data_IF_566977502897
#
_entry.id   IF_566977502897
#
_cell.length_a   1.000
_cell.length_b   1.000
_cell.length_c   1.000
_cell.angle_alpha   90.00
_cell.angle_beta   90.00
_cell.angle_gamma   90.00
#
_symmetry.space_group_name_H-M   'P 1'
#
loop_
_entity.id
_entity.type
_entity.pdbx_description
1 polymer ?
#
# COMPACT_ATOMS: atom_id res chain seq x y z
N UNK A 1 6.96 -34.97 -4.03
CA UNK A 1 8.22 -34.72 -2.78
C UNK A 1 8.01 -33.30 -2.88
N UNK A 2 6.98 -32.56 -3.76
CA UNK A 2 6.74 -31.22 -3.90
C UNK A 2 6.24 -30.63 -2.76
N UNK A 3 5.03 -31.26 -2.27
CA UNK A 3 4.02 -30.57 -1.26
C UNK A 3 4.53 -31.19 0.15
N UNK A 4 5.28 -31.62 0.71
CA UNK A 4 6.59 -31.75 1.87
C UNK A 4 6.88 -30.59 2.13
N UNK A 5 7.73 -29.93 1.16
CA UNK A 5 8.44 -29.23 1.35
C UNK A 5 7.30 -27.43 1.16
N UNK A 6 6.16 -27.35 0.87
CA UNK A 6 5.05 -26.52 1.39
C UNK A 6 5.16 -26.22 2.98
N UNK A 7 4.78 -27.77 3.60
CA UNK A 7 4.56 -27.68 4.80
C UNK A 7 5.39 -26.98 5.82
N UNK A 8 6.60 -26.79 5.38
CA UNK A 8 7.62 -26.42 6.25
C UNK A 8 8.03 -24.62 6.15
N UNK A 9 7.63 -24.71 4.57
CA UNK A 9 8.21 -23.00 4.09
C UNK A 9 6.84 -22.12 4.51
N UNK A 10 5.79 -22.53 4.94
CA UNK A 10 4.68 -21.96 5.32
C UNK A 10 3.78 -21.98 6.27
N UNK A 11 4.40 -22.24 7.27
CA UNK A 11 3.95 -22.12 9.01
C UNK A 11 3.18 -21.23 9.12
N UNK A 12 2.53 -20.44 8.64
CA UNK A 12 1.27 -19.61 8.71
C UNK A 12 1.24 -18.19 7.63
N UNK A 13 0.41 -18.71 6.80
CA UNK A 13 -0.34 -17.80 5.65
C UNK A 13 -1.28 -17.29 6.43
N UNK A 14 -1.05 -16.11 5.89
CA UNK A 14 -1.88 -14.95 6.72
C UNK A 14 -3.12 -14.65 5.27
N UNK A 15 -2.39 -13.92 4.45
CA UNK A 15 -3.06 -13.68 3.33
C UNK A 15 -2.81 -14.44 2.08
N UNK A 16 -3.40 -14.39 0.71
CA UNK A 16 -3.43 -15.17 -0.42
C UNK A 16 -3.91 -14.10 -1.88
N UNK A 17 -2.95 -13.72 -2.46
CA UNK A 17 -3.64 -12.81 -3.65
C UNK A 17 -3.08 -13.29 -4.91
N UNK A 18 -4.49 -13.35 -5.84
CA UNK A 18 -3.86 -13.40 -7.68
C UNK A 18 -3.50 -12.26 -7.68
N UNK A 19 -2.50 -11.80 -8.45
CA UNK A 19 -1.76 -10.88 -9.49
C UNK A 19 -2.83 -11.10 -11.09
N UNK A 20 -3.07 -9.81 -11.35
CA UNK A 20 -3.73 -9.76 -12.96
C UNK A 20 -2.44 -10.40 -14.20
N UNK A 21 -1.16 -10.72 -13.39
CA UNK A 21 -0.32 -11.84 -14.62
C UNK A 21 -0.50 -13.31 -14.49
N UNK A 22 -1.48 -13.87 -12.97
CA UNK A 22 -1.79 -14.98 -12.55
C UNK A 22 -0.98 -15.99 -11.38
N UNK A 23 0.15 -14.86 -11.23
CA UNK A 23 0.94 -15.62 -9.88
C UNK A 23 0.16 -15.60 -8.59
N UNK A 24 0.47 -16.40 -8.08
CA UNK A 24 -0.11 -16.08 -6.81
C UNK A 24 0.64 -15.86 -5.63
N UNK A 25 0.37 -14.90 -4.84
CA UNK A 25 0.75 -13.87 -4.28
C UNK A 25 1.08 -14.79 -2.34
N UNK A 26 1.63 -15.42 -1.28
CA UNK A 26 1.03 -15.67 -0.52
C UNK A 26 2.27 -14.62 0.97
N UNK A 27 1.21 -14.48 1.85
CA UNK A 27 1.67 -13.34 2.52
C UNK A 27 2.15 -14.35 3.66
N UNK A 28 2.82 -14.18 4.89
CA UNK A 28 3.36 -15.16 5.93
C UNK A 28 3.83 -14.53 7.12
N UNK A 29 4.02 -14.96 8.45
CA UNK A 29 4.82 -14.22 9.52
C UNK A 29 6.29 -14.33 8.95
N UNK A 30 6.83 -14.42 7.53
CA UNK A 30 8.47 -14.66 7.64
C UNK A 30 8.55 -14.21 6.18
N UNK A 31 7.52 -13.16 5.36
CA UNK A 31 7.99 -12.63 4.30
C UNK A 31 6.78 -13.15 3.02
N UNK A 32 7.33 -12.40 2.11
CA UNK A 32 5.71 -12.75 0.89
C UNK A 32 6.95 -13.34 0.09
N UNK A 33 5.80 -14.26 -0.32
CA UNK A 33 6.14 -15.45 -1.32
C UNK A 33 5.45 -15.56 -2.62
N UNK A 34 5.73 -15.52 -3.50
CA UNK A 34 5.55 -15.60 -5.01
C UNK A 34 5.55 -16.96 -5.41
N UNK A 35 4.05 -17.44 -6.29
CA UNK A 35 4.43 -18.54 -6.97
C UNK A 35 3.96 -18.69 -8.35
N UNK A 36 4.47 -18.90 -9.11
CA UNK A 36 4.30 -19.16 -10.74
C UNK A 36 4.07 -20.45 -11.34
N UNK A 37 3.11 -21.34 -11.04
CA UNK A 37 3.09 -22.20 -11.23
C UNK A 37 3.55 -23.84 -11.12
N UNK A 38 4.65 -23.20 -10.47
CA UNK A 38 6.39 -24.06 -10.96
C UNK A 38 7.55 -24.16 -9.88
N UNK A 39 7.36 -22.45 -9.53
CA UNK A 39 8.28 -22.67 -8.67
C UNK A 39 7.83 -21.44 -7.64
N UNK A 40 8.33 -21.22 -6.62
CA UNK A 40 8.34 -20.17 -5.30
C UNK A 40 9.22 -19.58 -5.15
N UNK A 41 9.04 -18.20 -5.05
CA UNK A 41 10.15 -17.32 -5.09
C UNK A 41 9.42 -16.43 -4.14
N UNK A 42 10.45 -16.41 -2.63
CA UNK A 42 10.10 -15.04 -1.13
C UNK A 42 11.14 -14.26 -1.20
N UNK A 43 10.85 -13.42 -0.83
CA UNK A 43 11.13 -11.89 -1.03
C UNK A 43 11.08 -11.02 0.83
N UNK A 44 12.08 -11.30 1.37
CA UNK A 44 12.43 -11.04 2.90
C UNK A 44 13.15 -9.81 3.12
N UNK A 45 13.15 -9.29 4.29
CA UNK A 45 13.91 -7.76 4.98
C UNK A 45 15.05 -9.25 5.65
N UNK A 46 16.15 -8.53 4.89
CA UNK A 46 17.17 -8.99 5.49
C UNK A 46 18.01 -8.25 6.64
N UNK A 47 17.95 -8.45 8.14
CA UNK A 47 18.57 -8.29 8.77
C UNK A 47 19.82 -7.21 8.49
N UNK A 48 19.29 -5.59 8.96
CA UNK A 48 20.84 -4.71 8.21
C UNK A 48 20.73 -4.36 7.35
N UNK A 49 19.86 -4.38 6.59
CA UNK A 49 19.46 -3.71 5.16
C UNK A 49 18.36 -3.37 5.37
N UNK A 50 18.39 -2.13 6.02
CA UNK A 50 17.08 -0.81 5.61
C UNK A 50 17.00 -0.25 4.47
N UNK A 51 16.89 -0.41 2.89
CA UNK A 51 17.40 -0.35 2.00
C UNK A 51 15.47 0.20 1.77
N UNK A 52 15.19 1.64 1.83
CA UNK A 52 13.81 1.99 1.54
C UNK A 52 13.25 1.48 0.29
N UNK A 53 13.65 1.05 -0.52
CA UNK A 53 12.95 0.16 -1.43
C UNK A 53 13.39 -1.81 -1.38
N UNK A 54 12.59 -2.20 -0.21
CA UNK A 54 12.71 -3.36 1.01
C UNK A 54 10.80 -4.05 1.03
N UNK A 55 11.23 -4.81 1.14
CA UNK A 55 9.55 -5.48 2.05
C UNK A 55 10.30 -4.35 3.55
N UNK A 56 8.81 -4.02 4.10
CA UNK A 56 8.77 -3.08 5.32
C UNK A 56 9.51 -3.85 6.61
N UNK A 57 8.47 -5.23 6.20
CA UNK A 57 8.66 -6.07 7.87
C UNK A 57 8.59 -7.65 6.77
N UNK A 58 8.67 -8.16 8.07
CA UNK A 58 8.74 -9.87 6.89
C UNK A 58 7.13 -10.39 7.42
N UNK A 59 6.11 -9.85 8.71
CA UNK A 59 5.06 -9.91 9.05
C UNK A 59 4.30 -9.81 8.00
N UNK A 60 3.78 -10.41 7.07
CA UNK A 60 2.61 -10.13 5.97
C UNK A 60 1.27 -9.93 6.48
N UNK A 61 0.62 -8.78 6.63
CA UNK A 61 -0.89 -8.95 6.74
C UNK A 61 -1.82 -8.88 5.58
N UNK A 62 -1.78 -8.05 4.53
CA UNK A 62 -2.32 -7.91 3.65
C UNK A 62 -1.51 -7.95 2.17
N UNK A 63 -2.40 -8.11 0.91
CA UNK A 63 -1.70 -7.68 -0.36
C UNK A 63 -2.77 -7.22 -1.08
N UNK A 64 -2.74 -6.64 -1.86
CA UNK A 64 -3.67 -6.06 -3.12
C UNK A 64 -3.02 -5.15 -4.33
N UNK A 65 -3.20 -5.53 -4.94
CA UNK A 65 -3.50 -5.00 -6.53
C UNK A 65 -3.86 -3.25 -6.58
N UNK A 66 -3.46 -2.37 -7.06
CA UNK A 66 -3.81 -1.56 -8.03
C UNK A 66 -4.09 -1.60 -9.46
N UNK A 67 -4.87 -0.80 -9.99
CA UNK A 67 -5.08 -0.46 -11.37
C UNK A 67 -3.95 -0.66 -12.55
N UNK A 68 -2.78 0.07 -11.96
CA UNK A 68 -1.45 0.49 -12.45
C UNK A 68 -0.54 -0.98 -12.65
N UNK A 69 -0.92 -1.86 -11.90
CA UNK A 69 0.17 -3.09 -11.82
C UNK A 69 0.86 -2.70 -10.79
N UNK A 70 0.22 -2.16 -9.63
CA UNK A 70 1.47 -2.08 -8.22
C UNK A 70 1.09 -3.34 -7.51
N UNK A 71 1.95 -4.12 -6.73
CA UNK A 71 1.45 -4.50 -5.50
C UNK A 71 1.19 -3.94 -4.62
N UNK A 72 0.78 -3.24 -3.54
CA UNK A 72 0.56 -3.07 -2.00
C UNK A 72 0.73 -4.11 -1.29
N UNK A 73 1.81 -3.69 0.05
CA UNK A 73 1.76 -5.39 0.80
C UNK A 73 2.21 -4.16 1.85
N UNK A 74 1.08 -4.72 3.01
CA UNK A 74 0.58 -3.82 4.16
C UNK A 74 1.19 -5.12 4.83
N UNK A 75 1.87 -4.70 6.14
CA UNK A 75 2.53 -5.57 6.80
C UNK A 75 2.40 -5.09 8.66
N UNK A 76 3.02 -6.34 9.10
CA UNK A 76 2.86 -5.74 10.47
C UNK A 76 4.16 -5.20 11.35
N UNK A 77 4.54 -3.73 11.89
CA UNK A 77 3.37 -3.01 12.52
C UNK A 77 3.06 -1.76 11.61
N UNK A 78 1.56 -2.17 10.44
CA UNK A 78 1.18 -1.43 9.57
C UNK A 78 2.12 -0.45 8.92
N UNK A 79 3.30 -0.83 8.43
CA UNK A 79 3.71 -0.57 7.26
C UNK A 79 3.46 -0.58 6.05
N UNK A 80 3.64 0.17 4.93
CA UNK A 80 3.55 -0.38 3.42
C UNK A 80 4.95 -0.91 2.87
N UNK A 81 4.86 -1.60 1.54
CA UNK A 81 5.79 -1.80 0.41
C UNK A 81 5.00 -1.65 -0.83
N UNK A 82 5.82 -1.37 -1.65
CA UNK A 82 5.34 -1.42 -3.12
C UNK A 82 5.89 -1.87 -3.88
N UNK A 83 5.21 -3.20 -4.74
CA UNK A 83 6.22 -3.50 -5.53
C UNK A 83 5.43 -3.25 -7.15
N UNK A 84 6.37 -3.02 -8.15
CA UNK A 84 6.02 -3.03 -9.58
C UNK A 84 6.01 -4.08 -10.21
N UNK A 85 4.80 -4.83 -10.60
CA UNK A 85 4.68 -6.23 -11.27
C UNK A 85 5.40 -5.95 -12.92
N UNK A 86 5.65 -4.73 -13.39
CA UNK A 86 6.33 -4.69 -14.79
C UNK A 86 7.49 -4.88 -14.48
N UNK A 87 8.44 -4.41 -13.60
CA UNK A 87 9.55 -3.71 -13.70
C UNK A 87 10.25 -5.04 -13.04
N UNK A 88 9.07 -5.77 -12.05
CA UNK A 88 9.59 -7.10 -10.97
C UNK A 88 10.42 -6.59 -10.23
N UNK A 89 10.20 -5.66 -9.35
CA UNK A 89 11.78 -4.99 -8.30
C UNK A 89 10.23 -4.52 -6.74
N UNK A 90 10.73 -4.27 -5.85
CA UNK A 90 10.46 -3.07 -4.94
C UNK A 90 10.75 -1.33 -5.51
N UNK A 91 9.40 -0.41 -5.18
CA UNK A 91 9.82 0.67 -5.59
C UNK A 91 9.47 1.79 -4.46
N UNK A 92 9.74 2.55 -4.09
CA UNK A 92 9.97 3.47 -3.37
C UNK A 92 8.71 4.61 -3.46
N UNK A 93 7.01 4.54 -3.10
CA UNK A 93 6.36 4.81 -2.74
C UNK A 93 6.03 6.56 -2.33
N UNK A 94 7.28 6.85 -1.41
CA UNK A 94 7.06 7.71 -0.73
C UNK A 94 7.94 9.54 -1.54
N UNK A 95 8.78 9.05 -2.43
CA UNK A 95 9.39 10.27 -3.25
C UNK A 95 10.40 11.01 -2.73
N UNK A 96 10.66 10.79 -0.89
CA UNK A 96 11.57 11.12 -0.15
C UNK A 96 12.20 10.57 0.62
N UNK A 97 11.99 8.91 0.25
CA UNK A 97 12.45 8.00 1.43
C UNK A 97 11.51 7.93 2.82
N UNK A 98 11.76 7.43 3.41
CA UNK A 98 10.97 7.15 4.78
C UNK A 98 10.72 8.61 5.62
N UNK A 99 9.76 8.77 5.57
CA UNK A 99 9.04 10.00 6.13
C UNK A 99 8.75 9.73 7.80
N UNK A 100 9.63 8.60 8.29
CA UNK A 100 8.83 8.13 9.13
C UNK A 100 7.23 8.11 9.98
N UNK A 101 6.18 8.11 8.65
CA UNK A 101 4.96 8.20 8.86
C UNK A 101 4.41 6.85 8.65
N UNK A 102 3.64 6.32 9.83
CA UNK A 102 2.99 4.95 9.76
C UNK A 102 1.69 5.27 9.04
N UNK A 103 0.86 4.28 8.27
CA UNK A 103 0.03 4.39 7.12
C UNK A 103 -0.94 3.02 7.97
N UNK A 104 -2.21 3.14 8.25
CA UNK A 104 -2.51 1.56 9.04
C UNK A 104 -3.50 1.31 7.92
N UNK A 105 -4.39 1.92 6.77
CA UNK A 105 -5.23 1.60 5.88
C UNK A 105 -4.95 2.15 4.40
N UNK A 106 -5.53 1.67 3.42
CA UNK A 106 -5.53 1.82 2.14
C UNK A 106 -6.59 2.08 1.68
N UNK A 107 -6.43 2.93 0.10
CA UNK A 107 -8.35 3.14 -0.38
C UNK A 107 -7.54 3.05 -1.83
N UNK A 108 -7.98 2.54 -2.93
CA UNK A 108 -7.48 2.67 -3.98
C UNK A 108 -8.90 3.46 -4.71
N UNK A 109 -8.51 4.58 -5.40
CA UNK A 109 -9.55 5.36 -6.13
C UNK A 109 -9.74 4.86 -7.78
N UNK A 110 -10.66 4.93 -7.97
CA UNK A 110 -11.44 4.27 -9.40
C UNK A 110 -10.18 5.35 -10.38
N UNK A 111 -9.74 6.04 -10.36
CA UNK A 111 -8.83 7.06 -11.03
C UNK A 111 -7.21 6.41 -10.88
N UNK A 112 -7.11 5.41 -10.38
CA UNK A 112 -6.01 4.37 -9.62
C UNK A 112 -5.06 5.34 -8.47
N UNK A 113 -5.38 6.23 -8.00
CA UNK A 113 -4.42 7.27 -7.18
C UNK A 113 -4.57 6.11 -5.79
N UNK A 114 -3.59 6.20 -5.10
CA UNK A 114 -3.15 5.28 -3.94
C UNK A 114 -3.77 6.07 -2.84
N UNK A 115 -4.59 6.00 -1.89
CA UNK A 115 -5.01 7.39 -0.49
C UNK A 115 -4.34 5.85 0.93
N UNK A 116 -3.67 6.26 1.21
CA UNK A 116 -2.95 5.64 2.55
C UNK A 116 -3.49 6.41 3.72
N UNK A 117 -3.63 6.20 4.48
CA UNK A 117 -4.25 6.92 5.97
C UNK A 117 -4.00 6.45 7.52
N UNK A 118 -4.12 7.33 8.26
CA UNK A 118 -3.89 6.32 9.71
C UNK A 118 -4.98 7.65 10.14
N UNK A 119 -5.06 6.77 11.37
CA UNK A 119 -6.00 7.54 12.62
C UNK A 119 -5.52 8.98 13.24
N UNK A 120 -4.24 9.24 13.31
CA UNK A 120 -4.04 10.55 13.91
C UNK A 120 -2.85 11.16 12.56
N UNK A 121 -2.59 10.23 11.87
CA UNK A 121 -1.48 11.29 10.77
C UNK A 121 -2.05 11.91 9.73
N UNK A 122 -3.60 11.77 9.25
CA UNK A 122 -3.80 12.65 8.07
C UNK A 122 -3.54 11.83 7.00
N UNK A 123 -3.80 11.74 5.51
CA UNK A 123 -3.65 11.19 4.61
C UNK A 123 -2.62 11.46 3.73
N UNK A 124 -2.30 10.25 3.16
CA UNK A 124 -1.62 10.61 1.41
C UNK A 124 -1.63 9.95 0.41
N UNK A 125 -2.02 11.07 -0.51
CA UNK A 125 -2.40 10.45 -2.11
C UNK A 125 -1.40 10.21 -2.70
N UNK A 126 -1.30 9.64 -3.44
CA UNK A 126 0.09 8.46 -4.46
C UNK A 126 -0.79 8.90 -5.48
N UNK A 127 0.35 9.14 -6.49
CA UNK A 127 -0.52 9.54 -8.15
C UNK A 127 0.71 8.81 -8.67
N UNK A 128 0.38 7.40 -9.35
CA UNK A 128 1.51 7.29 -10.58
C UNK A 128 0.98 7.85 -12.13
N UNK A 129 2.48 8.43 -12.06
CA UNK A 129 2.44 9.46 -13.30
C UNK A 129 2.38 7.90 -14.75
N UNK A 130 2.87 8.66 -15.85
CA UNK A 130 2.55 7.50 -17.21
C UNK A 130 3.70 6.97 -17.35
N UNK A 131 5.19 7.23 -16.81
CA UNK A 131 6.49 6.89 -16.96
C UNK A 131 6.57 5.84 -15.24
N UNK A 132 5.39 5.39 -14.63
CA UNK A 132 5.49 4.91 -13.43
C UNK A 132 6.41 5.52 -12.02
N UNK A 133 7.01 6.20 -12.68
CA UNK A 133 7.27 7.47 -11.10
C UNK A 133 6.05 7.72 -10.37
N UNK A 134 5.93 7.57 -8.97
CA UNK A 134 5.17 7.81 -8.35
C UNK A 134 5.37 9.11 -7.33
N UNK A 135 4.43 10.24 -7.65
CA UNK A 135 4.40 11.59 -6.88
C UNK A 135 3.49 11.33 -5.36
N UNK A 136 3.47 12.04 -4.64
CA UNK A 136 2.54 12.06 -3.35
C UNK A 136 2.57 13.10 -2.96
N UNK A 137 0.89 13.54 -2.48
CA UNK A 137 0.51 14.61 -1.55
C UNK A 137 0.20 14.03 -0.41
N UNK A 138 0.14 15.30 0.44
CA UNK A 138 -0.16 14.96 2.18
C UNK A 138 -1.40 15.87 2.35
N UNK A 139 -2.20 15.32 3.18
CA UNK A 139 -3.53 15.93 3.42
C UNK A 139 -3.22 15.81 5.28
N UNK A 140 -3.36 17.53 5.69
CA UNK A 140 -3.08 17.31 7.27
C UNK A 140 -3.71 18.64 7.36
N UNK A 141 -4.01 19.09 8.77
CA UNK A 141 -4.52 20.53 9.14
C UNK A 141 -3.38 21.48 9.22
N UNK A 142 -1.94 21.03 9.37
CA UNK A 142 -1.17 21.86 9.39
C UNK A 142 -0.46 22.56 7.55
N UNK A 143 -1.12 22.08 6.44
CA UNK A 143 -1.40 22.11 5.54
C UNK A 143 -2.64 22.71 4.82
N UNK A 144 -3.08 22.90 5.54
CA UNK A 144 -4.79 24.01 5.53
C UNK A 144 -5.69 23.07 4.59
N UNK A 145 -5.15 21.57 4.35
CA UNK A 145 -6.62 20.93 3.68
C UNK A 145 -6.84 20.03 4.27
N UNK A 146 -7.14 19.70 5.59
CA UNK A 146 -7.91 19.01 5.90
C UNK A 146 -8.48 19.27 7.72
N UNK A 147 -9.39 19.32 8.07
CA UNK A 147 -10.53 19.83 8.98
C UNK A 147 -9.18 19.40 9.81
N UNK A 148 -9.26 17.76 10.21
CA UNK A 148 -8.92 17.30 11.61
C UNK A 148 -7.58 16.00 10.94
N UNK A 149 -6.47 15.88 11.68
CA UNK A 149 -5.46 14.92 11.28
C UNK A 149 -6.19 13.70 11.63
N UNK A 150 -7.22 13.08 12.41
CA UNK A 150 -7.75 12.12 12.63
C UNK A 150 -8.85 11.63 11.80
N UNK A 151 -8.36 10.43 10.90
CA UNK A 151 -9.21 10.45 9.80
C UNK A 151 -10.46 8.80 10.38
N UNK A 152 -11.48 8.79 9.68
CA UNK A 152 -12.22 7.97 10.06
C UNK A 152 -12.75 7.26 8.73
N UNK A 153 -12.28 7.71 7.91
CA UNK A 153 -12.74 6.88 6.52
C UNK A 153 -12.33 7.62 5.55
N UNK A 154 -11.64 6.76 4.28
CA UNK A 154 -11.99 7.78 2.76
C UNK A 154 -12.94 6.95 1.95
N UNK A 155 -13.59 7.25 1.16
CA UNK A 155 -14.59 6.74 0.08
C UNK A 155 -14.33 7.74 -0.95
N UNK A 156 -15.05 7.17 -2.12
CA UNK A 156 -15.28 7.84 -3.55
C UNK A 156 -16.56 7.52 -3.95
N UNK A 157 -17.37 8.70 -4.33
CA UNK A 157 -18.72 8.87 -4.93
C UNK A 157 -18.59 8.39 -6.49
N UNK A 158 -19.71 8.09 -6.90
CA UNK A 158 -20.18 8.14 -8.54
C UNK A 158 -19.46 8.80 -9.32
N UNK A 159 -19.00 10.19 -8.94
CA UNK A 159 -18.42 11.17 -9.95
C UNK A 159 -16.97 11.21 -9.94
N UNK A 160 -16.65 10.46 -9.17
CA UNK A 160 -14.84 10.17 -8.29
C UNK A 160 -14.32 11.13 -7.80
N UNK A 161 -15.51 11.81 -7.09
CA UNK A 161 -14.59 12.77 -6.22
C UNK A 161 -14.58 12.06 -4.60
N UNK A 162 -12.93 11.76 -4.23
CA UNK A 162 -12.63 11.75 -3.17
C UNK A 162 -13.43 12.09 -1.94
N UNK A 163 -13.90 11.04 -0.32
CA UNK A 163 -14.30 11.88 0.51
C UNK A 163 -13.57 11.58 1.92
N UNK A 164 -13.36 12.69 2.32
CA UNK A 164 -12.22 12.05 3.72
C UNK A 164 -13.04 12.79 4.75
N UNK A 165 -13.35 11.71 5.69
CA UNK A 165 -14.28 11.64 7.09
C UNK A 165 -13.00 11.99 8.12
N UNK A 166 -13.00 12.96 8.84
CA UNK A 166 -12.22 13.14 9.88
C UNK A 166 -13.36 13.39 11.10
N UNK A 167 -12.54 13.46 12.52
CA UNK A 167 -13.09 13.82 13.41
C UNK A 167 -13.90 14.98 13.92
N UNK A 168 -13.40 16.60 13.19
CA UNK A 168 -13.97 17.70 13.12
C UNK A 168 -14.79 17.84 11.97
N UNK A 169 -14.66 17.39 10.80
CA UNK A 169 -15.57 17.71 9.93
C UNK A 169 -15.20 16.71 8.73
N UNK A 170 -15.91 17.05 7.15
CA UNK A 170 -15.94 16.13 6.30
C UNK A 170 -14.65 16.91 4.95
N UNK A 171 -13.98 17.01 4.48
CA UNK A 171 -13.21 16.97 3.47
C UNK A 171 -13.73 16.30 1.92
N UNK A 172 -13.48 16.82 0.52
CA UNK A 172 -13.41 16.62 -0.14
C UNK A 172 -12.90 16.39 -1.43
N UNK A 173 -12.11 16.24 -1.94
CA UNK A 173 -11.02 16.06 -2.84
C UNK A 173 -11.35 15.85 -4.51
N UNK A 174 -11.54 16.76 -5.11
CA UNK A 174 -12.07 16.91 -6.45
C UNK A 174 -11.51 17.43 -7.56
N UNK A 175 -10.74 16.64 -8.21
CA UNK A 175 -9.95 17.38 -9.62
C UNK A 175 -8.64 18.03 -9.12
N UNK A 176 -8.28 18.05 -7.81
CA UNK A 176 -7.09 18.57 -7.20
C UNK A 176 -7.12 19.61 -6.18
N UNK A 177 -8.65 20.24 -6.37
CA UNK A 177 -9.39 21.03 -5.34
C UNK A 177 -9.97 20.51 -4.02
N UNK A 178 -9.44 20.90 -3.18
CA UNK A 178 -9.99 20.22 -1.62
C UNK A 178 -11.03 21.57 -1.33
N UNK A 179 -11.88 20.92 -0.66
CA UNK A 179 -13.00 21.54 0.07
C UNK A 179 -13.62 20.93 1.74
N UNK A 180 -14.01 22.30 2.30
CA UNK A 180 -14.33 20.98 3.79
C UNK A 180 -15.86 21.71 3.51
N UNK A 181 -16.65 20.89 4.63
CA UNK A 181 -18.02 20.72 4.63
C UNK A 181 -18.51 20.41 6.59
#
# INVERSE_FOLDING_TARGET
>A
KTVLILCHMFNSVRCMFQDSKGFLWLGTLDGLTRYDGNTFLTYQLESGKHDQISLADNRIKHVAEDKNGFLWIKTVPELFSCYDLQKACFVDFTGTGSDGENYSEIFMSSNGDVWLWHRRNGVRQIVCEDDRTMTSVKFRTKFGNLPDDRIKFINEDSSGRIWIGTMQGLASVYKGKVEFI
#
